data_IF_671137842423
#
_entry.id   IF_671137842423
#
_cell.length_a   1.000
_cell.length_b   1.000
_cell.length_c   1.000
_cell.angle_alpha   90.00
_cell.angle_beta   90.00
_cell.angle_gamma   90.00
#
_symmetry.space_group_name_H-M   'P 1'
#
loop_
_entity.id
_entity.type
_entity.pdbx_description
1 polymer ?
#
# COMPACT_ATOMS: atom_id res chain seq x y z
N UNK A 1 33.91 61.40 -29.42
CA UNK A 1 34.38 60.36 -28.51
C UNK A 1 32.73 59.35 -27.99
N UNK A 2 32.02 58.73 -28.55
CA UNK A 2 30.91 58.25 -28.53
C UNK A 2 30.76 56.66 -28.77
N UNK A 3 31.46 55.52 -28.39
CA UNK A 3 30.99 54.19 -28.66
C UNK A 3 31.24 53.70 -27.14
N UNK A 4 30.73 53.63 -26.45
CA UNK A 4 30.44 52.70 -25.20
C UNK A 4 29.14 52.50 -24.31
N UNK A 5 27.89 52.74 -24.83
CA UNK A 5 26.84 52.57 -24.04
C UNK A 5 25.95 51.77 -24.24
N UNK A 6 26.11 50.81 -25.69
CA UNK A 6 24.80 50.09 -26.29
C UNK A 6 24.90 48.88 -26.06
N UNK A 7 26.08 48.09 -25.75
CA UNK A 7 26.05 46.66 -25.65
C UNK A 7 25.75 45.98 -23.79
N UNK A 8 25.39 47.25 -22.91
CA UNK A 8 25.53 46.79 -21.78
C UNK A 8 23.62 46.32 -21.43
N UNK A 9 22.69 46.77 -22.39
CA UNK A 9 21.16 47.03 -21.96
C UNK A 9 20.88 45.15 -22.98
N UNK A 10 21.98 44.56 -23.91
CA UNK A 10 21.68 43.51 -24.80
C UNK A 10 21.74 42.22 -24.28
N UNK A 11 22.70 42.49 -23.04
CA UNK A 11 22.89 40.66 -22.06
C UNK A 11 22.31 40.21 -20.82
N UNK A 12 21.45 42.03 -20.73
CA UNK A 12 20.07 41.37 -19.64
C UNK A 12 18.82 40.97 -20.22
N UNK A 13 18.65 40.82 -21.60
CA UNK A 13 17.64 40.47 -21.96
C UNK A 13 17.98 38.72 -22.83
N UNK A 14 18.62 38.45 -22.13
CA UNK A 14 19.03 36.98 -23.32
C UNK A 14 18.88 35.61 -21.25
N UNK A 15 18.97 36.55 -20.38
CA UNK A 15 18.73 35.67 -19.38
C UNK A 15 16.86 35.69 -18.97
N UNK A 16 16.44 36.44 -19.36
CA UNK A 16 14.37 36.34 -19.60
C UNK A 16 13.97 35.08 -20.09
N UNK A 17 14.50 34.26 -21.34
CA UNK A 17 14.04 33.43 -21.93
C UNK A 17 14.18 32.12 -21.58
N UNK A 18 14.97 31.46 -20.26
CA UNK A 18 14.93 30.17 -20.07
C UNK A 18 14.11 30.00 -18.88
N UNK A 19 13.04 30.81 -19.10
CA UNK A 19 11.83 30.33 -18.17
C UNK A 19 10.99 29.28 -18.61
N UNK A 20 11.79 28.21 -19.41
CA UNK A 20 11.42 27.67 -20.12
C UNK A 20 10.52 27.06 -18.63
N UNK A 21 9.06 27.34 -18.59
CA UNK A 21 7.80 26.35 -18.02
C UNK A 21 8.49 24.71 -17.98
N UNK A 22 9.57 24.11 -17.14
CA UNK A 22 9.44 22.54 -17.17
C UNK A 22 7.74 22.64 -16.51
N UNK A 23 6.83 22.60 -16.47
CA UNK A 23 5.95 21.71 -16.30
C UNK A 23 6.95 20.73 -15.62
N UNK A 24 7.19 20.16 -14.79
CA UNK A 24 7.39 19.52 -13.61
C UNK A 24 5.83 18.80 -13.83
N UNK A 25 5.79 17.44 -14.67
CA UNK A 25 4.54 16.94 -14.67
C UNK A 25 5.10 16.01 -13.59
N UNK A 26 4.58 15.93 -12.45
CA UNK A 26 5.20 14.84 -11.27
C UNK A 26 4.05 13.52 -11.89
N UNK A 27 4.54 12.75 -12.90
CA UNK A 27 4.11 11.98 -13.45
C UNK A 27 4.75 11.11 -11.81
N UNK A 28 4.00 10.55 -11.06
CA UNK A 28 4.40 9.99 -9.57
C UNK A 28 5.40 8.51 -10.22
N UNK A 29 6.86 7.89 -10.09
CA UNK A 29 7.62 6.86 -10.44
C UNK A 29 6.61 5.84 -10.47
N UNK A 30 6.37 4.87 -11.47
CA UNK A 30 5.87 3.81 -11.72
C UNK A 30 6.27 2.76 -11.26
N UNK A 31 6.18 2.06 -10.30
CA UNK A 31 6.69 0.74 -9.93
C UNK A 31 6.24 -0.37 -10.15
N UNK A 32 7.68 -0.94 -10.12
CA UNK A 32 7.77 -2.38 -11.01
C UNK A 32 7.98 -3.03 -10.27
N UNK A 33 7.32 -4.15 -9.86
CA UNK A 33 6.80 -5.72 -9.35
C UNK A 33 8.82 -5.87 -9.86
N UNK A 34 9.49 -6.50 -8.23
CA UNK A 34 10.35 -7.43 -9.20
C UNK A 34 11.01 -9.14 -8.32
N UNK A 35 11.46 -10.22 -8.55
CA UNK A 35 11.66 -11.60 -8.03
C UNK A 35 12.17 -11.26 -6.53
N UNK A 36 12.69 -10.00 -6.15
CA UNK A 36 13.48 -10.53 -4.58
C UNK A 36 12.51 -9.39 -4.01
N UNK A 37 11.69 -9.05 -4.30
CA UNK A 37 11.09 -8.09 -2.66
C UNK A 37 10.16 -8.78 -1.82
N UNK A 38 11.13 -8.33 -0.45
CA UNK A 38 10.48 -8.69 0.39
C UNK A 38 10.56 -7.98 1.07
N UNK A 39 8.76 -7.34 1.55
CA UNK A 39 8.96 -6.23 1.77
C UNK A 39 9.38 -4.77 1.61
N UNK A 40 9.28 -4.50 0.23
CA UNK A 40 9.46 -2.81 -0.15
C UNK A 40 8.92 -2.04 -0.44
N UNK A 41 9.67 -0.86 0.47
CA UNK A 41 8.46 0.04 0.19
C UNK A 41 8.03 0.56 -0.95
N UNK A 42 6.70 0.80 -0.54
CA UNK A 42 5.93 1.38 -1.97
C UNK A 42 5.83 2.78 -1.99
N UNK A 43 5.60 3.50 -0.47
CA UNK A 43 5.73 4.94 0.20
C UNK A 43 5.83 5.98 -1.33
N UNK A 44 7.07 5.53 -1.76
CA UNK A 44 8.17 6.78 -2.90
C UNK A 44 7.27 6.64 -3.95
N UNK A 45 6.14 6.12 -4.22
CA UNK A 45 5.56 5.73 -5.52
C UNK A 45 3.53 6.57 -5.46
N UNK A 46 3.68 6.08 -4.20
CA UNK A 46 2.15 6.85 -3.79
C UNK A 46 1.66 7.77 -4.15
N UNK A 47 0.16 8.48 -4.20
CA UNK A 47 -0.27 9.79 -4.16
C UNK A 47 -1.77 9.23 -3.67
N UNK A 48 -1.95 10.48 -3.52
CA UNK A 48 -2.85 10.69 -2.17
C UNK A 48 -4.02 11.66 -2.57
N UNK A 49 -5.16 11.15 -2.42
CA UNK A 49 -6.45 12.73 -2.70
C UNK A 49 -7.50 12.53 -1.04
N UNK A 50 -7.55 13.67 -0.58
CA UNK A 50 -8.89 13.67 0.60
C UNK A 50 -10.07 13.36 0.10
N UNK A 51 -10.63 12.98 -0.03
CA UNK A 51 -12.14 13.44 -0.74
C UNK A 51 -12.51 13.65 1.06
N UNK A 52 -13.09 14.91 1.33
CA UNK A 52 -13.81 15.78 2.35
C UNK A 52 -15.19 15.00 2.08
N UNK A 53 -15.46 14.96 1.16
CA UNK A 53 -17.28 14.27 0.85
C UNK A 53 -18.02 13.02 1.47
N UNK A 54 -16.57 12.11 0.58
CA UNK A 54 -16.84 10.27 1.41
C UNK A 54 -17.62 10.14 0.64
N UNK A 55 -17.80 10.38 -0.91
CA UNK A 55 -19.72 10.41 -1.70
C UNK A 55 -18.32 9.67 -3.44
N UNK A 56 -17.49 10.36 -3.21
CA UNK A 56 -16.59 10.25 -4.56
C UNK A 56 -16.46 8.63 -4.92
N UNK A 57 -17.45 8.39 -6.36
CA UNK A 57 -17.06 7.08 -6.98
C UNK A 57 -15.69 6.37 -8.00
N UNK A 58 -15.37 5.40 -8.24
CA UNK A 58 -13.95 5.14 -8.86
C UNK A 58 -13.93 5.72 -10.10
N UNK A 59 -15.00 5.66 -11.02
CA UNK A 59 -14.76 6.50 -11.58
C UNK A 59 -14.15 8.10 -12.02
N UNK A 60 -14.92 8.70 -11.28
CA UNK A 60 -14.69 10.12 -10.13
C UNK A 60 -13.24 10.56 -9.77
N UNK A 61 -12.51 9.22 -8.89
CA UNK A 61 -11.47 9.46 -8.61
C UNK A 61 -10.43 9.73 -9.65
N UNK A 62 -10.62 8.48 -10.45
CA UNK A 62 -9.77 8.27 -11.47
C UNK A 62 -9.77 9.71 -12.55
N UNK A 63 -10.25 10.61 -12.95
CA UNK A 63 -10.41 11.59 -13.54
C UNK A 63 -9.51 12.61 -12.71
N UNK A 64 -10.16 12.67 -11.04
CA UNK A 64 -9.30 13.17 -10.36
C UNK A 64 -7.71 13.20 -10.47
N UNK A 65 -7.50 11.83 -10.42
CA UNK A 65 -5.77 11.64 -10.60
C UNK A 65 -5.36 11.76 -11.73
N UNK A 66 -6.34 11.76 -12.51
CA UNK A 66 -5.84 12.17 -14.02
C UNK A 66 -5.56 13.53 -14.12
N UNK A 67 -6.14 14.27 -13.32
CA UNK A 67 -6.06 15.95 -13.44
C UNK A 67 -5.07 16.32 -12.83
N UNK A 68 -4.02 15.79 -12.04
CA UNK A 68 -2.87 15.80 -11.45
C UNK A 68 -3.10 16.57 -10.20
N UNK A 69 -4.25 16.67 -9.22
CA UNK A 69 -4.70 16.86 -8.61
C UNK A 69 -4.42 15.81 -7.44
N UNK A 70 -3.86 15.47 -7.32
CA UNK A 70 -3.36 14.39 -6.33
C UNK A 70 -1.85 14.99 -5.41
N UNK A 71 -1.86 14.25 -4.21
CA UNK A 71 -0.76 14.50 -3.51
C UNK A 71 0.19 13.65 -3.18
N UNK A 72 1.75 13.61 -3.49
CA UNK A 72 2.59 12.28 -3.19
C UNK A 72 2.48 12.09 -1.85
N UNK A 73 2.51 10.74 -1.77
CA UNK A 73 2.29 10.31 0.29
C UNK A 73 3.53 9.76 0.06
N UNK A 74 4.76 10.95 0.94
CA UNK A 74 5.88 10.37 1.67
C UNK A 74 5.61 9.69 2.77
N UNK A 75 4.93 10.11 3.86
CA UNK A 75 4.74 9.51 5.32
C UNK A 75 3.77 8.72 5.37
N UNK A 76 3.74 7.23 5.74
CA UNK A 76 2.30 6.61 6.25
C UNK A 76 1.36 6.88 7.09
N UNK A 77 1.81 8.31 7.82
CA UNK A 77 0.95 8.93 8.62
C UNK A 77 0.53 10.35 8.19
N UNK A 78 -0.86 9.99 7.99
CA UNK A 78 -1.83 11.15 7.71
C UNK A 78 -2.40 11.85 8.54
N UNK A 79 -1.94 11.58 9.82
CA UNK A 79 -2.70 12.22 11.04
C UNK A 79 -4.38 11.46 11.34
N UNK A 80 -5.04 12.54 11.70
CA UNK A 80 -6.19 12.28 12.00
C UNK A 80 -7.21 13.24 10.92
N UNK A 81 -7.76 12.56 10.56
CA UNK A 81 -9.03 13.07 9.60
C UNK A 81 -10.25 12.27 9.25
N UNK A 82 -11.68 13.08 9.04
CA UNK A 82 -12.52 11.93 9.25
C UNK A 82 -12.88 11.89 7.33
N UNK A 83 -11.95 12.63 6.74
CA UNK A 83 -12.44 12.49 5.16
C UNK A 83 -11.76 10.68 4.94
N UNK A 84 -12.50 10.68 3.71
CA UNK A 84 -12.05 9.44 3.13
C UNK A 84 -11.18 9.66 2.27
N UNK A 85 -9.87 8.65 2.01
CA UNK A 85 -8.23 8.63 1.55
C UNK A 85 -8.45 8.01 0.33
N UNK A 86 -8.40 8.21 -0.24
CA UNK A 86 -7.93 7.42 -1.94
C UNK A 86 -6.47 7.42 -2.04
N UNK A 87 -6.00 6.43 -2.41
CA UNK A 87 -4.34 6.08 -2.95
C UNK A 87 -4.04 5.45 -3.87
N UNK A 88 -3.60 5.94 -4.68
CA UNK A 88 -3.55 5.36 -5.89
C UNK A 88 -1.98 5.24 -5.96
N UNK A 89 -1.55 3.53 -6.67
CA UNK A 89 -0.40 2.75 -6.50
C UNK A 89 -0.21 2.38 -8.31
N UNK A 90 0.96 3.36 -9.28
CA UNK A 90 1.03 2.95 -10.12
C UNK A 90 1.88 1.96 -10.69
N UNK A 91 1.51 0.68 -10.92
CA UNK A 91 2.30 -0.36 -11.54
C UNK A 91 1.97 -0.44 -12.89
N UNK A 92 3.92 -0.90 -12.92
CA UNK A 92 3.51 -1.80 -14.47
C UNK A 92 4.88 -2.63 -14.37
N UNK A 93 4.68 -3.26 -15.58
CA UNK A 93 5.87 -4.42 -16.14
C UNK A 93 6.25 -4.55 -17.60
N UNK A 94 7.23 -4.33 -16.93
CA UNK A 94 8.44 -4.11 -18.36
C UNK A 94 8.93 -5.20 -19.13
N UNK A 95 8.90 -6.57 -17.85
CA UNK A 95 9.15 -8.10 -18.63
C UNK A 95 8.12 -8.31 -19.41
N UNK A 96 9.07 -9.42 -20.65
CA UNK A 96 7.76 -10.47 -21.32
C UNK A 96 6.94 -11.90 -20.25
N UNK A 97 7.61 -11.84 -19.33
CA UNK A 97 6.59 -12.96 -18.61
C UNK A 97 5.55 -11.74 -17.19
N UNK A 98 4.72 -12.73 -16.97
CA UNK A 98 3.72 -12.31 -15.76
C UNK A 98 4.47 -12.42 -14.34
N UNK A 99 4.43 -10.94 -13.88
CA UNK A 99 4.65 -10.91 -12.40
C UNK A 99 3.38 -11.14 -11.45
N UNK A 100 4.03 -12.18 -10.79
CA UNK A 100 3.20 -12.21 -9.21
C UNK A 100 3.62 -11.91 -8.11
N UNK A 101 2.48 -10.96 -7.41
CA UNK A 101 3.43 -9.98 -6.09
C UNK A 101 1.95 -9.72 -5.33
N UNK A 102 2.19 -9.85 -4.20
CA UNK A 102 1.40 -9.34 -3.17
C UNK A 102 1.82 -8.45 -2.67
N UNK A 103 0.47 -7.37 -2.92
CA UNK A 103 0.65 -6.22 -1.95
C UNK A 103 -0.11 -5.98 -0.79
N UNK A 104 0.84 -6.24 0.43
CA UNK A 104 0.60 -6.34 1.29
C UNK A 104 -0.18 -4.79 2.20
N UNK A 105 -1.46 -4.49 2.87
CA UNK A 105 -1.47 -3.67 3.86
C UNK A 105 -1.32 -4.11 5.32
N UNK A 106 -0.32 -3.45 6.23
CA UNK A 106 0.29 -3.93 7.35
C UNK A 106 -0.73 -3.15 8.34
N UNK A 107 -2.08 -2.48 8.78
CA UNK A 107 -2.66 -2.09 9.49
C UNK A 107 -4.10 -2.57 9.04
N UNK A 108 -4.66 -2.65 10.88
CA UNK A 108 -5.91 -3.59 11.00
C UNK A 108 -7.08 -2.94 11.60
N UNK A 109 -6.54 -1.26 11.74
CA UNK A 109 -7.31 -0.64 12.79
C UNK A 109 -8.00 0.35 11.50
N UNK A 110 -8.86 -0.02 10.55
CA UNK A 110 -9.37 0.51 9.17
C UNK A 110 -10.75 0.21 9.70
N UNK A 111 -12.31 1.16 9.38
CA UNK A 111 -13.15 1.03 9.76
C UNK A 111 -14.09 0.47 8.15
N UNK A 112 -13.12 0.62 7.10
CA UNK A 112 -13.50 0.59 5.73
C UNK A 112 -12.48 0.46 4.70
N UNK A 113 -12.05 -0.31 4.17
CA UNK A 113 -11.09 -0.70 3.06
C UNK A 113 -11.46 -0.98 2.08
N UNK A 114 -11.70 -0.34 0.77
CA UNK A 114 -12.00 -1.26 -0.52
C UNK A 114 -10.85 -0.77 -1.47
N UNK A 115 -10.43 -1.96 -2.16
CA UNK A 115 -9.32 -2.29 -3.15
C UNK A 115 -9.52 -2.47 -4.57
N UNK A 116 -9.04 -1.27 -5.21
CA UNK A 116 -9.95 -1.33 -6.96
C UNK A 116 -8.49 -1.28 -7.98
N UNK A 117 -8.69 -2.02 -9.49
CA UNK A 117 -7.86 -2.05 -10.15
C UNK A 117 -8.56 -1.84 -11.88
N UNK A 118 -7.62 -0.54 -12.36
CA UNK A 118 -8.46 -0.11 -13.41
C UNK A 118 -8.99 -1.12 -14.56
N UNK A 119 -8.23 -2.23 -14.39
CA UNK A 119 -8.34 -3.88 -15.46
C UNK A 119 -9.57 -4.24 -14.79
N UNK A 120 -10.30 -4.13 -13.69
CA UNK A 120 -11.15 -4.61 -13.74
C UNK A 120 -12.59 -3.96 -13.30
N UNK A 121 -12.48 -2.74 -13.91
CA UNK A 121 -13.30 -1.64 -13.68
C UNK A 121 -13.95 -1.43 -12.35
N UNK A 122 -14.99 -1.06 -12.33
CA UNK A 122 -15.78 0.20 -11.51
C UNK A 122 -15.72 -0.29 -9.92
N UNK A 123 -15.88 -2.34 -10.23
CA UNK A 123 -16.36 -2.81 -8.79
C UNK A 123 -15.08 -3.50 -7.97
N UNK A 124 -15.14 -2.89 -7.02
CA UNK A 124 -14.08 -3.65 -5.62
C UNK A 124 -13.57 -4.54 -5.71
N UNK A 125 -12.38 -4.81 -6.07
CA UNK A 125 -12.05 -6.30 -6.23
C UNK A 125 -11.94 -7.17 -4.26
N UNK A 126 -11.79 -6.48 -3.51
CA UNK A 126 -12.07 -6.47 -2.36
C UNK A 126 -12.63 -5.65 -1.28
N UNK A 127 -13.49 -5.77 -0.41
CA UNK A 127 -13.86 -5.02 0.50
C UNK A 127 -13.53 -5.69 2.22
N UNK A 128 -13.07 -4.73 2.53
CA UNK A 128 -12.48 -4.97 4.26
C UNK A 128 -13.08 -4.08 5.25
N UNK A 129 -12.81 -4.22 6.47
CA UNK A 129 -12.85 -3.47 7.45
C UNK A 129 -13.55 -3.62 8.74
N UNK A 130 -13.69 -2.42 9.48
CA UNK A 130 -13.97 -3.54 10.95
C UNK A 130 -15.44 -3.09 10.90
N UNK A 131 -15.76 -2.51 10.17
CA UNK A 131 -17.73 -2.41 9.74
C UNK A 131 -18.42 -3.70 9.26
N UNK A 132 -17.41 -4.34 8.33
CA UNK A 132 -17.96 -5.73 8.00
C UNK A 132 -18.03 -6.71 8.66
N UNK A 133 -19.20 -7.48 8.41
CA UNK A 133 -19.55 -8.79 9.51
C UNK A 133 -17.85 -9.61 8.84
N UNK A 134 -18.06 -10.05 10.27
CA UNK A 134 -16.58 -11.19 9.63
C UNK A 134 -16.58 -12.55 8.96
N UNK A 135 -17.52 -12.94 8.43
CA UNK A 135 -17.88 -13.79 8.07
C UNK A 135 -17.33 -12.88 6.00
N UNK A 136 -17.67 -12.42 5.69
CA UNK A 136 -17.42 -11.46 4.46
C UNK A 136 -16.18 -11.06 4.49
N UNK A 137 -15.21 -11.58 5.57
CA UNK A 137 -13.97 -10.99 5.01
C UNK A 137 -13.05 -11.77 4.33
N UNK A 138 -12.98 -11.94 2.74
CA UNK A 138 -11.90 -12.46 1.91
C UNK A 138 -10.41 -12.96 2.75
N UNK A 139 -10.44 -12.18 3.62
CA UNK A 139 -9.11 -12.62 3.52
C UNK A 139 -9.27 -12.66 5.57
N UNK A 140 -8.47 -13.99 6.09
CA UNK A 140 -8.94 -14.24 7.68
C UNK A 140 -7.63 -13.65 8.39
N UNK A 141 -6.58 -13.04 7.39
CA UNK A 141 -5.05 -12.58 7.80
C UNK A 141 -5.79 -10.82 9.02
N UNK A 142 -4.27 -10.47 9.64
CA UNK A 142 -4.60 -9.90 10.70
C UNK A 142 -3.84 -8.52 9.76
N UNK A 143 -3.12 -9.16 8.40
CA UNK A 143 -3.00 -8.61 7.77
C UNK A 143 -3.78 -8.25 6.38
N UNK A 144 -3.90 -7.46 5.21
CA UNK A 144 -4.47 -7.71 3.82
C UNK A 144 -3.34 -8.02 3.11
N UNK A 145 -3.37 -9.47 3.02
CA UNK A 145 -2.18 -9.71 1.26
C UNK A 145 -3.22 -9.98 0.27
N UNK A 146 -3.30 -8.34 -0.98
CA UNK A 146 -3.93 -8.49 -2.03
C UNK A 146 -3.10 -9.24 -3.25
N UNK A 147 -3.48 -10.16 -3.91
CA UNK A 147 -2.69 -11.28 -4.35
C UNK A 147 -2.80 -10.26 -5.92
N UNK A 148 -1.74 -10.58 -6.48
CA UNK A 148 -1.85 -9.53 -7.66
C UNK A 148 -1.15 -10.14 -9.04
N UNK A 149 -1.33 -10.07 -10.35
CA UNK A 149 -0.72 -10.51 -11.05
C UNK A 149 -0.78 -9.66 -12.32
N UNK A 150 0.62 -8.79 -12.88
CA UNK A 150 0.61 -8.39 -13.86
C UNK A 150 1.47 -8.64 -15.12
N UNK A 151 0.16 -9.33 -16.34
CA UNK A 151 0.86 -9.42 -17.45
C UNK A 151 1.71 -8.82 -18.02
N UNK A 152 2.69 -9.78 -18.89
CA UNK A 152 3.58 -8.93 -19.39
C UNK A 152 3.55 -7.85 -20.51
N UNK A 153 4.18 -6.82 -20.70
CA UNK A 153 4.47 -4.95 -21.19
C UNK A 153 2.79 -4.34 -20.97
N UNK A 154 2.73 -4.55 -19.75
CA UNK A 154 1.35 -3.82 -19.14
C UNK A 154 1.17 -3.02 -18.06
N UNK A 155 0.42 -1.94 -18.15
CA UNK A 155 0.59 -1.14 -16.90
C UNK A 155 -0.91 -0.84 -16.47
N UNK A 156 -0.73 -0.89 -15.20
CA UNK A 156 -2.09 -1.01 -14.52
C UNK A 156 -2.11 -0.38 -13.21
N UNK A 157 -3.31 0.73 -12.94
CA UNK A 157 -3.46 1.97 -11.42
C UNK A 157 -4.42 1.11 -10.64
N UNK A 158 -3.91 0.88 -9.34
CA UNK A 158 -3.95 0.03 -8.23
C UNK A 158 -5.14 1.45 -7.45
N UNK A 159 -6.36 1.24 -6.83
CA UNK A 159 -6.64 2.29 -6.11
C UNK A 159 -6.95 1.95 -4.77
N UNK A 160 -6.62 2.29 -3.67
CA UNK A 160 -7.27 1.98 -2.38
C UNK A 160 -7.95 3.33 -1.67
N UNK A 161 -9.29 2.87 -1.54
CA UNK A 161 -9.95 3.49 -0.94
C UNK A 161 -10.01 3.41 0.53
N UNK A 162 -10.00 4.21 2.01
CA UNK A 162 -9.63 3.97 3.00
C UNK A 162 -10.54 4.96 3.95
N UNK A 163 -11.40 4.64 4.70
CA UNK A 163 -12.31 5.19 5.29
C UNK A 163 -12.02 4.72 6.87
N UNK A 164 -11.37 6.11 7.66
CA UNK A 164 -11.30 5.62 9.38
C UNK A 164 -12.18 6.83 10.23
N UNK A 165 -11.95 6.95 11.15
CA UNK A 165 -12.44 7.95 12.70
C UNK A 165 -11.14 8.12 13.46
N UNK A 166 -10.32 7.03 13.18
CA UNK A 166 -9.12 7.36 13.71
C UNK A 166 -7.69 8.01 12.78
N UNK A 167 -6.59 7.74 13.24
CA UNK A 167 -5.58 8.41 12.49
C UNK A 167 -5.44 7.45 11.46
N UNK A 168 -5.09 7.73 10.43
CA UNK A 168 -4.91 7.24 9.24
C UNK A 168 -3.61 6.62 8.84
N UNK A 169 -3.34 5.51 9.07
CA UNK A 169 -1.90 5.04 8.92
C UNK A 169 -1.96 4.38 7.46
N UNK A 170 -1.36 4.41 6.31
CA UNK A 170 -1.03 3.84 5.28
C UNK A 170 0.42 3.00 4.85
N UNK A 171 0.37 1.58 5.42
CA UNK A 171 1.73 0.89 5.56
C UNK A 171 1.63 -0.08 4.49
N UNK A 172 1.77 0.79 3.15
CA UNK A 172 1.73 -0.40 2.06
C UNK A 172 3.37 -0.43 1.52
N UNK A 173 3.51 -2.10 1.68
CA UNK A 173 4.45 -2.73 1.13
C UNK A 173 4.27 -3.66 0.46
N UNK A 174 5.37 -3.96 -0.68
CA UNK A 174 5.51 -5.37 -1.60
C UNK A 174 6.25 -6.31 -2.08
N UNK A 175 5.71 -7.34 -1.95
CA UNK A 175 6.47 -8.51 -1.91
C UNK A 175 6.35 -9.70 -3.23
N UNK A 176 7.45 -10.18 -3.35
CA UNK A 176 7.05 -11.28 -4.54
C UNK A 176 6.36 -12.26 -3.87
N UNK A 177 5.71 -13.09 -4.78
CA UNK A 177 4.84 -14.37 -3.95
C UNK A 177 5.54 -15.55 -3.06
N UNK A 178 6.84 -15.56 -3.67
CA UNK A 178 7.41 -16.75 -3.54
C UNK A 178 8.08 -16.19 -2.01
N UNK A 179 8.73 -15.19 -1.90
CA UNK A 179 9.27 -14.40 -0.48
C UNK A 179 8.21 -14.01 0.46
N UNK A 180 6.75 -13.96 0.20
CA UNK A 180 5.60 -14.23 1.42
C UNK A 180 5.77 -15.54 1.68
N UNK A 181 5.50 -16.03 0.78
CA UNK A 181 5.39 -17.40 1.28
C UNK A 181 6.29 -18.53 2.18
N UNK A 182 7.30 -18.07 2.01
CA UNK A 182 8.39 -18.19 2.59
C UNK A 182 8.76 -17.04 4.10
N UNK A 183 8.29 -16.77 4.10
CA UNK A 183 7.76 -15.50 5.18
C UNK A 183 7.36 -16.10 6.20
N UNK A 184 5.69 -16.50 5.99
CA UNK A 184 4.98 -17.05 6.26
C UNK A 184 4.83 -18.23 6.99
N UNK A 185 5.59 -18.52 5.86
CA UNK A 185 5.48 -20.00 6.32
C UNK A 185 7.18 -20.29 7.51
N UNK A 186 7.98 -19.52 7.79
CA UNK A 186 9.06 -19.57 8.78
C UNK A 186 8.15 -18.68 9.91
N UNK A 187 7.38 -17.84 9.83
CA UNK A 187 6.26 -17.01 10.73
C UNK A 187 5.63 -18.33 11.53
N UNK A 188 5.10 -19.40 10.98
CA UNK A 188 4.23 -20.45 11.46
C UNK A 188 4.99 -21.27 12.00
N UNK A 189 6.45 -22.06 11.93
CA UNK A 189 7.13 -22.41 11.88
C UNK A 189 7.44 -22.38 13.67
N UNK A 190 7.77 -21.06 13.78
CA UNK A 190 8.14 -20.24 14.66
C UNK A 190 7.12 -20.40 16.26
N UNK A 191 5.85 -19.94 15.69
CA UNK A 191 4.44 -20.15 16.15
C UNK A 191 4.30 -21.55 16.93
N UNK A 192 4.49 -22.19 15.52
CA UNK A 192 4.52 -23.96 16.08
C UNK A 192 5.29 -24.15 17.51
N UNK A 193 6.43 -24.41 16.86
CA UNK A 193 7.45 -24.77 18.20
C UNK A 193 7.03 -23.75 19.52
N UNK A 194 6.61 -22.19 19.69
CA UNK A 194 5.72 -22.23 21.15
C UNK A 194 5.14 -22.56 21.18
N UNK A 195 3.79 -23.11 20.50
CA UNK A 195 2.81 -23.59 20.91
C UNK A 195 2.76 -25.13 21.59
N UNK A 196 4.11 -25.36 20.81
CA UNK A 196 4.78 -26.56 21.07
C UNK A 196 5.23 -27.39 22.97
N UNK A 197 5.76 -26.01 23.14
CA UNK A 197 6.59 -25.93 24.05
C UNK A 197 5.10 -25.45 25.34
N UNK A 198 4.59 -24.72 25.16
CA UNK A 198 3.41 -24.70 25.82
C UNK A 198 2.44 -25.60 25.83
N UNK A 199 2.19 -26.75 25.07
CA UNK A 199 1.55 -27.76 25.40
C UNK A 199 2.13 -29.28 25.98
N UNK A 200 3.65 -28.72 26.05
CA UNK A 200 4.91 -30.01 26.60
C UNK A 200 4.58 -29.56 28.20
N UNK A 201 4.27 -28.19 28.66
CA UNK A 201 4.21 -27.32 30.07
C UNK A 201 2.75 -27.79 30.52
N UNK A 202 1.87 -27.81 29.45
CA UNK A 202 0.39 -28.26 29.84
C UNK A 202 0.56 -29.21 30.08
N UNK A 203 0.44 -30.63 29.61
CA UNK A 203 0.82 -32.20 29.89
C UNK A 203 1.71 -32.18 30.63
N UNK A 204 2.80 -31.73 31.33
CA UNK A 204 3.33 -31.60 32.80
C UNK A 204 2.89 -31.04 33.56
N UNK A 205 1.87 -30.05 33.67
CA UNK A 205 0.93 -29.71 34.66
C UNK A 205 -0.40 -30.97 34.97
N UNK A 206 -0.80 -31.26 34.02
CA UNK A 206 -1.76 -32.31 33.69
C UNK A 206 -1.48 -33.52 34.56
N UNK A 207 -0.12 -34.13 34.11
CA UNK A 207 0.70 -35.31 34.87
C UNK A 207 1.27 -35.35 36.55
N UNK A 208 1.45 -33.70 36.77
CA UNK A 208 1.25 -33.35 38.21
C UNK A 208 0.24 -33.56 39.01
N UNK A 209 -0.86 -32.98 38.40
CA UNK A 209 -2.48 -32.67 39.24
C UNK A 209 -2.89 -33.81 39.27
N UNK A 210 -2.23 -35.13 38.87
CA UNK A 210 -2.86 -36.26 38.33
C UNK A 210 -2.26 -37.33 39.62
N UNK A 211 -0.84 -37.11 39.66
CA UNK A 211 0.36 -37.75 40.47
C UNK A 211 -0.31 -36.88 41.99
N UNK A 212 -0.29 -35.63 42.33
CA UNK A 212 -0.51 -35.11 43.66
C UNK A 212 -1.93 -35.63 43.61
N UNK A 213 -3.54 -35.46 43.23
CA UNK A 213 -4.37 -36.04 43.62
C UNK A 213 -4.50 -37.77 44.47
N UNK A 214 -3.90 -38.04 43.74
CA UNK A 214 -3.35 -39.82 44.02
C UNK A 214 -3.28 -40.04 45.64
N UNK A 215 -1.98 -38.90 46.32
CA UNK A 215 -1.18 -39.21 47.05
C UNK A 215 -2.86 -38.31 48.58
N UNK A 216 -3.95 -38.11 48.12
CA UNK A 216 -4.40 -37.44 49.22
C UNK A 216 -5.68 -38.78 50.04
N UNK A 217 -5.55 -39.93 49.17
CA UNK A 217 -6.20 -41.00 49.98
C UNK A 217 -5.74 -41.89 51.06
#
# INVERSE_FOLDING_TARGET
MIFGLRKFKAFISILACSGAFFAIHSESAEFEPNAVMKGWNLQPYLTYYEDKSGKLSFPEIQNIFRSGKSIPLFNSSLGYSAATIWVRIPVSNSEKRTKNWVLLFSYCLIDSLQFYSVRNGPSPLVVSGDKLPFATRLAENRNFPFQLSEPPLSKNDYYIRIESRNSIIVPLSAYSRTQFLEQTAKEYTVLGLYYGTMLVMFIYNLFLLITIRDNKL
#
